data_IF_143222574449
#
_entry.id   IF_143222574449
#
_cell.length_a   1.000
_cell.length_b   1.000
_cell.length_c   1.000
_cell.angle_alpha   90.00
_cell.angle_beta   90.00
_cell.angle_gamma   90.00
#
_symmetry.space_group_name_H-M   'P 1'
#
loop_
_entity.id
_entity.type
_entity.pdbx_description
1 polymer ?
#
# COMPACT_ATOMS: atom_id res chain seq x y z
N UNK A 1 43.63 -5.82 -28.47
CA UNK A 1 42.78 -4.98 -27.24
C UNK A 1 41.59 -6.18 -26.61
N UNK A 2 41.72 -6.38 -25.39
CA UNK A 2 40.33 -6.98 -24.99
C UNK A 2 39.30 -5.95 -24.70
N UNK A 3 38.10 -6.60 -24.94
CA UNK A 3 36.74 -5.93 -24.85
C UNK A 3 36.64 -5.56 -23.83
N UNK A 4 36.01 -4.76 -22.73
CA UNK A 4 35.39 -4.47 -21.68
C UNK A 4 34.66 -5.57 -21.61
N UNK A 5 33.85 -6.88 -21.03
CA UNK A 5 32.98 -7.33 -20.50
C UNK A 5 31.92 -6.83 -19.60
N UNK A 6 31.30 -6.42 -20.03
CA UNK A 6 30.00 -5.62 -18.96
C UNK A 6 29.91 -6.56 -17.72
N UNK A 7 29.81 -5.86 -16.51
CA UNK A 7 29.58 -6.20 -15.18
C UNK A 7 28.14 -6.00 -15.08
N UNK A 8 27.71 -7.10 -15.03
CA UNK A 8 26.17 -7.00 -14.47
C UNK A 8 26.60 -6.29 -13.03
N UNK A 9 26.28 -5.22 -13.13
CA UNK A 9 26.00 -4.69 -11.45
C UNK A 9 24.50 -5.16 -11.08
N UNK A 10 24.95 -5.91 -10.06
CA UNK A 10 23.46 -6.89 -9.54
C UNK A 10 22.73 -5.65 -8.96
N UNK A 11 21.55 -5.77 -9.87
CA UNK A 11 20.02 -5.20 -9.08
C UNK A 11 20.21 -5.63 -8.15
N UNK A 12 20.44 -5.22 -6.96
CA UNK A 12 20.38 -5.60 -5.91
C UNK A 12 18.71 -5.25 -5.26
N UNK A 13 18.38 -6.62 -5.72
CA UNK A 13 16.67 -7.06 -5.46
C UNK A 13 16.23 -6.92 -4.07
N UNK A 14 16.79 -6.07 -3.31
CA UNK A 14 16.21 -6.04 -1.64
C UNK A 14 15.55 -4.27 -1.87
N UNK A 15 14.09 -3.76 -2.10
CA UNK A 15 13.27 -2.67 -1.53
C UNK A 15 13.83 -2.83 -0.82
N UNK A 16 14.93 -1.43 -0.35
CA UNK A 16 15.42 -1.07 0.79
C UNK A 16 13.98 -0.70 1.63
N UNK A 17 13.87 -1.19 2.85
CA UNK A 17 12.72 -1.06 3.62
C UNK A 17 12.56 0.75 3.71
N UNK A 18 11.34 1.23 2.73
CA UNK A 18 10.65 2.22 2.75
C UNK A 18 10.59 3.21 3.71
N UNK A 19 11.80 3.78 4.40
CA UNK A 19 12.15 4.80 6.06
C UNK A 19 10.49 5.08 5.39
N UNK A 20 9.44 5.27 6.65
CA UNK A 20 8.31 6.04 6.86
C UNK A 20 8.36 7.40 6.55
N UNK A 21 7.93 7.86 5.66
CA UNK A 21 8.41 9.47 5.75
C UNK A 21 7.39 10.56 7.01
N UNK A 22 8.10 11.15 7.36
CA UNK A 22 7.55 12.17 8.78
C UNK A 22 5.74 12.43 8.76
N UNK A 23 5.33 12.73 7.10
CA UNK A 23 3.90 12.66 7.07
C UNK A 23 2.81 11.15 7.07
N UNK A 24 3.66 10.31 6.64
CA UNK A 24 3.06 8.60 6.57
C UNK A 24 2.95 8.32 8.28
N UNK A 25 4.06 9.20 9.26
CA UNK A 25 3.99 8.39 10.62
C UNK A 25 2.99 9.38 11.01
N UNK A 26 2.69 10.46 10.47
CA UNK A 26 1.83 11.32 11.26
C UNK A 26 0.35 10.88 11.14
N UNK A 27 0.11 10.43 9.82
CA UNK A 27 -0.62 9.59 9.62
C UNK A 27 -1.53 8.67 10.33
N UNK A 28 -0.47 7.52 10.46
CA UNK A 28 -0.77 6.48 11.24
C UNK A 28 -0.64 6.74 12.77
N UNK A 29 -0.39 7.54 13.14
CA UNK A 29 -0.41 8.17 14.68
C UNK A 29 -1.75 8.48 14.92
N UNK A 30 -2.42 9.75 13.86
CA UNK A 30 -3.92 10.32 14.24
C UNK A 30 -4.84 9.39 14.42
N UNK A 31 -4.76 8.06 13.19
CA UNK A 31 -5.24 6.85 12.67
C UNK A 31 -5.30 5.96 14.16
N UNK A 32 -4.41 5.87 14.77
CA UNK A 32 -3.94 4.86 15.80
C UNK A 32 -4.95 5.85 17.07
N UNK A 33 -4.40 6.80 17.19
CA UNK A 33 -4.98 7.83 18.42
C UNK A 33 -6.81 7.47 18.14
N UNK A 34 -7.10 8.16 17.19
CA UNK A 34 -8.49 8.52 17.07
C UNK A 34 -9.18 6.91 17.39
N UNK A 35 -8.91 5.86 17.27
CA UNK A 35 -9.72 4.62 17.25
C UNK A 35 -9.39 4.43 18.53
N UNK A 36 -8.19 4.67 19.24
CA UNK A 36 -8.02 4.17 20.68
C UNK A 36 -8.92 5.05 21.74
N UNK A 37 -8.97 6.34 21.14
CA UNK A 37 -10.11 7.33 21.77
C UNK A 37 -11.67 6.52 21.39
N UNK A 38 -11.84 6.34 20.33
CA UNK A 38 -13.33 5.66 20.32
C UNK A 38 -13.55 4.30 20.92
N UNK A 39 -12.71 3.65 21.68
CA UNK A 39 -12.64 2.09 21.86
C UNK A 39 -12.64 3.05 23.26
N UNK A 40 -11.71 3.49 24.19
CA UNK A 40 -11.34 3.45 25.38
C UNK A 40 -12.23 4.65 26.24
N UNK A 41 -13.21 5.64 24.95
CA UNK A 41 -13.54 7.16 25.95
C UNK A 41 -14.78 7.04 24.98
N UNK A 42 -15.17 6.25 23.97
CA UNK A 42 -16.55 6.46 23.40
C UNK A 42 -17.49 4.80 23.83
N UNK A 43 -16.54 4.21 24.50
CA UNK A 43 -17.21 2.42 24.68
C UNK A 43 -17.24 1.88 22.67
N UNK A 44 -16.85 2.17 22.33
CA UNK A 44 -17.07 1.54 21.09
C UNK A 44 -16.58 0.23 21.23
N UNK A 45 -17.00 -0.68 20.50
CA UNK A 45 -16.67 -2.39 20.57
C UNK A 45 -16.10 -1.68 19.43
N UNK A 46 -14.51 -3.00 19.37
CA UNK A 46 -13.59 -3.22 18.85
C UNK A 46 -13.53 -3.18 17.32
N UNK A 47 -14.99 -4.31 17.29
CA UNK A 47 -14.90 -4.84 15.66
C UNK A 47 -16.31 -4.02 15.07
N UNK A 48 -16.78 -2.85 15.62
CA UNK A 48 -17.23 -2.04 15.00
C UNK A 48 -16.32 -0.74 14.71
N UNK A 49 -15.37 -0.16 15.34
CA UNK A 49 -14.43 0.65 15.06
C UNK A 49 -13.48 -0.22 14.11
N UNK A 50 -13.03 -1.42 14.10
CA UNK A 50 -12.43 -2.50 12.82
C UNK A 50 -13.16 -2.23 11.40
N UNK A 51 -14.35 -2.09 11.45
CA UNK A 51 -15.00 -1.97 10.65
C UNK A 51 -15.31 -0.87 9.94
N UNK A 52 -15.09 -0.12 10.82
CA UNK A 52 -15.42 1.51 10.18
C UNK A 52 -13.89 1.98 9.80
N UNK A 53 -12.82 1.63 10.22
CA UNK A 53 -11.33 1.34 9.56
C UNK A 53 -11.30 0.58 8.32
N UNK A 54 -12.00 -0.33 8.21
CA UNK A 54 -12.09 -1.05 7.12
C UNK A 54 -12.80 -0.23 5.88
N UNK A 55 -13.85 -0.11 6.01
CA UNK A 55 -14.84 0.60 5.11
C UNK A 55 -14.25 1.89 4.69
N UNK A 56 -13.64 2.90 5.68
CA UNK A 56 -12.80 3.71 5.06
C UNK A 56 -11.90 3.80 4.42
N UNK A 57 -10.90 2.85 4.58
CA UNK A 57 -9.81 2.58 3.95
C UNK A 57 -10.00 2.21 2.92
N UNK A 58 -11.09 1.15 2.92
CA UNK A 58 -11.32 0.71 1.71
C UNK A 58 -12.45 1.57 0.37
N UNK A 59 -13.26 2.54 0.60
CA UNK A 59 -13.68 3.25 -0.12
C UNK A 59 -13.00 4.67 -0.64
N UNK A 60 -11.29 5.05 0.76
CA UNK A 60 -10.49 6.41 0.40
C UNK A 60 -9.82 5.47 -1.25
N UNK A 61 -9.02 4.23 -0.91
CA UNK A 61 -8.26 3.46 -1.93
C UNK A 61 -9.19 3.57 -3.43
N UNK A 62 -10.81 2.63 -3.13
CA UNK A 62 -11.33 2.93 -4.88
C UNK A 62 -11.52 4.48 -4.98
N UNK A 63 -11.20 5.60 -3.90
CA UNK A 63 -11.83 7.37 -4.80
C UNK A 63 -10.32 7.53 -5.52
N UNK A 64 -9.30 7.12 -4.26
CA UNK A 64 -7.99 6.95 -5.03
C UNK A 64 -7.85 6.70 -5.77
N UNK A 65 -7.73 5.68 -6.06
CA UNK A 65 -7.82 4.32 -7.47
C UNK A 65 -8.43 5.11 -8.72
N UNK A 66 -9.97 5.63 -8.41
CA UNK A 66 -10.11 6.11 -9.66
C UNK A 66 -9.77 7.61 -9.87
N UNK A 67 -9.51 8.54 -9.45
CA UNK A 67 -8.97 9.72 -9.35
C UNK A 67 -8.06 9.81 -9.94
N UNK A 68 -6.66 8.52 -9.44
CA UNK A 68 -5.38 8.43 -10.33
C UNK A 68 -5.41 7.80 -11.57
N UNK A 69 -6.41 7.03 -12.21
CA UNK A 69 -6.46 6.42 -13.06
C UNK A 69 -6.07 5.22 -12.66
N UNK A 70 -5.30 5.09 -11.30
CA UNK A 70 -4.34 3.54 -11.11
C UNK A 70 -4.95 2.21 -11.35
N UNK A 71 -6.77 2.41 -10.76
CA UNK A 71 -7.30 1.43 -11.11
C UNK A 71 -7.03 0.32 -12.17
N UNK A 72 -7.43 1.27 -13.62
CA UNK A 72 -6.53 0.39 -15.02
C UNK A 72 -5.38 -0.23 -14.91
N UNK A 73 -4.63 0.29 -14.21
CA UNK A 73 -3.21 -0.25 -14.46
C UNK A 73 -2.91 -1.27 -13.50
N UNK A 74 -3.96 -1.71 -12.18
CA UNK A 74 -3.73 -2.58 -11.58
C UNK A 74 -4.99 -3.77 -11.97
N UNK A 75 -5.71 -3.56 -12.75
CA UNK A 75 -6.17 -4.45 -13.31
C UNK A 75 -5.79 -5.30 -14.62
N UNK A 76 -5.31 -3.90 -15.78
CA UNK A 76 -4.01 -4.41 -16.21
C UNK A 76 -3.01 -5.46 -15.86
N UNK A 77 -2.60 -4.77 -14.82
CA UNK A 77 -1.31 -5.75 -14.22
C UNK A 77 -1.81 -6.96 -13.59
N UNK A 78 -2.96 -7.53 -13.80
CA UNK A 78 -3.46 -8.76 -12.98
C UNK A 78 -4.24 -9.47 -13.99
N UNK A 79 -4.62 -8.58 -15.30
CA UNK A 79 -4.84 -9.53 -16.78
C UNK A 79 -3.61 -9.61 -16.89
N UNK A 80 -2.68 -9.21 -16.98
CA UNK A 80 -1.27 -9.78 -17.19
C UNK A 80 -0.65 -10.95 -16.83
N UNK A 81 -0.98 -10.80 -15.44
CA UNK A 81 -0.40 -11.75 -14.91
C UNK A 81 -1.02 -13.41 -14.79
N UNK A 82 -2.63 -13.19 -15.05
CA UNK A 82 -3.77 -14.52 -15.52
C UNK A 82 -3.27 -14.73 -16.92
N UNK A 83 -2.70 -13.73 -18.20
CA UNK A 83 -2.75 -14.18 -19.32
C UNK A 83 -1.02 -14.53 -19.58
N UNK A 84 -0.56 -14.02 -18.36
CA UNK A 84 1.07 -14.74 -18.15
C UNK A 84 1.28 -16.07 -18.92
N UNK A 85 0.89 -16.67 -19.60
CA UNK A 85 1.93 -18.32 -20.62
C UNK A 85 2.28 -18.67 -18.89
N UNK A 86 2.16 -19.48 -18.05
CA UNK A 86 2.41 -20.54 -17.61
C UNK A 86 3.78 -21.24 -18.76
N UNK A 87 5.14 -20.73 -18.21
CA UNK A 87 6.17 -20.97 -18.91
C UNK A 87 6.49 -21.80 -17.42
#
# INVERSE_FOLDING_TARGET
MPKPRPVSCVENGSQSPRRLGGAEAIVIIVVIAVSAALVAVAGMPLLVVLQLLAGAGLTAAVVVGLLTGATSRWMRAVLRALLAPAA
#
